data_IF_104799274175
#
_entry.id   IF_104799274175
#
_cell.length_a   1.000
_cell.length_b   1.000
_cell.length_c   1.000
_cell.angle_alpha   90.00
_cell.angle_beta   90.00
_cell.angle_gamma   90.00
#
_symmetry.space_group_name_H-M   'P 1'
#
loop_
_entity.id
_entity.type
_entity.pdbx_description
1 polymer ?
#
# COMPACT_ATOMS: atom_id res chain seq x y z
N UNK A 1 10.90 -52.99 58.94
CA UNK A 1 11.19 -52.39 58.06
C UNK A 1 11.02 -52.32 56.63
N UNK A 2 9.80 -52.72 56.25
CA UNK A 2 8.85 -52.34 54.80
C UNK A 2 7.82 -51.78 54.33
N UNK A 3 7.34 -50.83 55.71
CA UNK A 3 6.31 -50.23 55.69
C UNK A 3 6.67 -48.40 54.68
N UNK A 4 7.89 -48.40 55.32
CA UNK A 4 8.73 -46.99 54.50
C UNK A 4 9.23 -47.34 52.97
N UNK A 5 9.04 -48.45 52.62
CA UNK A 5 9.90 -48.31 50.97
C UNK A 5 8.07 -47.88 50.05
N UNK A 6 7.13 -48.79 50.94
CA UNK A 6 6.04 -48.10 49.40
C UNK A 6 5.29 -47.09 49.58
N UNK A 7 5.81 -46.60 51.10
CA UNK A 7 5.24 -45.07 50.88
C UNK A 7 5.65 -43.90 49.62
N UNK A 8 6.90 -44.57 49.95
CA UNK A 8 8.00 -44.00 49.17
C UNK A 8 7.86 -43.74 47.35
N UNK A 9 7.22 -45.19 47.25
CA UNK A 9 6.94 -45.46 45.79
C UNK A 9 5.46 -44.83 45.19
N UNK A 10 4.35 -44.92 46.43
CA UNK A 10 3.04 -44.05 46.10
C UNK A 10 3.02 -42.92 45.73
N UNK A 11 4.11 -42.08 46.08
CA UNK A 11 4.41 -40.71 46.05
C UNK A 11 4.86 -40.13 45.21
N UNK A 12 5.53 -41.28 44.25
CA UNK A 12 6.33 -40.87 43.24
C UNK A 12 5.57 -40.83 41.88
N UNK A 13 4.46 -42.15 41.90
CA UNK A 13 3.52 -42.46 41.25
C UNK A 13 2.48 -40.87 40.99
N UNK A 14 1.98 -40.35 42.18
CA UNK A 14 1.45 -39.10 42.26
C UNK A 14 1.83 -37.89 41.60
N UNK A 15 3.16 -37.68 41.93
CA UNK A 15 4.16 -36.80 41.39
C UNK A 15 4.22 -37.22 39.53
N UNK A 16 4.11 -38.44 38.83
CA UNK A 16 4.38 -38.74 37.45
C UNK A 16 2.89 -38.36 36.94
N UNK A 17 1.78 -38.47 37.30
CA UNK A 17 0.74 -38.39 37.18
C UNK A 17 0.19 -36.75 36.97
N UNK A 18 0.97 -35.98 37.42
CA UNK A 18 0.69 -34.37 37.37
C UNK A 18 1.67 -33.49 36.10
N UNK A 19 2.39 -33.99 36.21
CA UNK A 19 3.60 -33.52 34.90
C UNK A 19 3.01 -33.87 33.47
N UNK A 20 2.27 -34.77 33.27
CA UNK A 20 1.22 -34.23 31.78
C UNK A 20 0.19 -33.95 31.34
N UNK A 21 0.40 -32.61 31.74
CA UNK A 21 -0.70 -31.46 31.33
C UNK A 21 -0.26 -30.38 31.11
N UNK A 22 1.30 -30.36 31.00
CA UNK A 22 1.74 -28.88 29.98
C UNK A 22 1.31 -29.36 28.85
N UNK A 23 0.35 -28.11 28.91
CA UNK A 23 0.05 -27.63 27.78
C UNK A 23 1.13 -27.04 26.76
N UNK A 24 1.51 -27.69 25.90
CA UNK A 24 2.80 -27.58 25.05
C UNK A 24 1.83 -25.98 24.36
N UNK A 25 1.87 -24.53 24.96
CA UNK A 25 2.07 -23.77 23.71
C UNK A 25 2.88 -23.92 22.47
N UNK A 26 2.37 -24.93 21.62
CA UNK A 26 3.48 -24.63 20.63
C UNK A 26 3.16 -23.14 20.34
N UNK A 27 4.09 -22.79 20.44
CA UNK A 27 4.38 -21.50 19.43
C UNK A 27 4.40 -21.60 18.48
N UNK A 28 3.52 -21.81 17.46
CA UNK A 28 3.17 -21.87 16.29
C UNK A 28 4.11 -20.70 15.33
N UNK A 29 5.17 -21.22 15.13
CA UNK A 29 5.99 -20.10 13.92
C UNK A 29 5.40 -20.17 12.64
N UNK A 30 5.07 -18.94 12.24
CA UNK A 30 4.50 -18.84 10.76
C UNK A 30 6.48 -19.69 10.48
N UNK A 31 6.58 -19.95 8.80
CA UNK A 31 7.51 -20.23 8.45
C UNK A 31 7.83 -18.91 7.51
N UNK A 32 9.61 -18.30 8.07
CA UNK A 32 9.82 -17.52 7.25
C UNK A 32 10.42 -17.81 5.94
N UNK A 33 10.15 -16.72 5.15
CA UNK A 33 10.42 -16.91 3.55
C UNK A 33 12.10 -16.86 3.46
N UNK A 34 12.77 -18.28 3.70
CA UNK A 34 14.34 -18.24 3.28
C UNK A 34 14.86 -17.50 2.01
N UNK A 35 15.63 -16.40 2.17
CA UNK A 35 16.31 -15.55 1.12
C UNK A 35 16.10 -16.56 -0.12
N UNK A 36 15.97 -15.96 -1.25
CA UNK A 36 16.49 -17.39 -2.59
C UNK A 36 17.90 -17.02 -2.69
N UNK A 37 18.09 -18.19 -2.56
CA UNK A 37 19.68 -18.42 -2.56
C UNK A 37 20.03 -18.58 -4.42
N UNK A 38 20.99 -16.87 -4.22
CA UNK A 38 21.32 -16.65 -5.90
C UNK A 38 22.21 -17.76 -6.77
N UNK A 39 22.17 -18.67 -6.12
CA UNK A 39 23.01 -19.65 -6.32
C UNK A 39 21.99 -21.16 -7.09
N UNK A 40 21.16 -21.26 -7.26
CA UNK A 40 20.21 -21.89 -7.39
C UNK A 40 19.43 -21.15 -9.06
N UNK A 41 19.03 -22.81 -10.06
CA UNK A 41 18.40 -21.98 -11.17
C UNK A 41 16.96 -21.62 -10.56
N UNK A 42 16.69 -20.13 -11.34
CA UNK A 42 15.19 -19.77 -10.87
C UNK A 42 13.92 -20.56 -10.83
N UNK A 43 13.59 -21.48 -11.61
CA UNK A 43 12.81 -22.59 -11.35
C UNK A 43 12.67 -23.18 -9.93
N UNK A 44 13.76 -23.66 -9.04
CA UNK A 44 14.31 -24.19 -7.82
C UNK A 44 13.71 -23.79 -7.23
N UNK A 45 14.31 -22.14 -7.42
CA UNK A 45 13.86 -21.10 -6.34
C UNK A 45 12.08 -20.60 -6.08
N UNK A 46 11.74 -20.53 -7.28
CA UNK A 46 9.97 -20.39 -7.38
C UNK A 46 9.47 -21.71 -7.00
N UNK A 47 10.40 -22.71 -7.00
CA UNK A 47 9.55 -23.92 -6.36
C UNK A 47 9.73 -24.10 -5.25
N UNK A 48 10.79 -23.90 -4.60
CA UNK A 48 10.44 -23.50 -3.27
C UNK A 48 9.93 -22.52 -2.47
N UNK A 49 10.17 -21.69 -3.09
CA UNK A 49 8.90 -20.31 -2.68
C UNK A 49 7.40 -20.55 -2.22
N UNK A 50 7.07 -21.26 -3.41
CA UNK A 50 5.57 -22.18 -3.61
C UNK A 50 5.56 -22.69 -2.75
N UNK A 51 6.18 -23.68 -2.39
CA UNK A 51 6.23 -24.53 -1.48
C UNK A 51 6.23 -24.02 -0.11
N UNK A 52 7.23 -23.26 0.47
CA UNK A 52 7.50 -22.82 1.51
C UNK A 52 5.37 -21.82 1.92
N UNK A 53 5.38 -20.87 0.61
CA UNK A 53 3.52 -19.95 1.05
C UNK A 53 3.05 -20.83 0.97
N UNK A 54 2.93 -22.42 0.50
CA UNK A 54 2.03 -23.71 0.65
C UNK A 54 1.73 -23.83 2.17
N UNK A 55 2.52 -24.27 3.29
CA UNK A 55 2.95 -23.98 4.61
C UNK A 55 2.90 -22.51 5.16
N UNK A 56 2.45 -21.58 4.52
CA UNK A 56 1.98 -19.79 5.16
C UNK A 56 0.53 -20.21 4.99
N UNK A 57 0.04 -20.66 3.92
CA UNK A 57 -1.63 -21.06 3.83
C UNK A 57 -2.03 -21.98 5.20
N UNK A 58 -1.43 -23.29 5.00
CA UNK A 58 -1.83 -24.39 5.98
C UNK A 58 -1.67 -23.64 7.62
N UNK A 59 -0.75 -22.73 7.74
CA UNK A 59 -0.63 -22.18 9.04
C UNK A 59 -1.86 -21.31 9.26
N UNK A 60 -2.05 -20.15 8.11
CA UNK A 60 -3.48 -19.57 8.62
C UNK A 60 -4.74 -20.09 8.49
N UNK A 61 -5.17 -21.41 8.09
CA UNK A 61 -6.08 -21.77 7.65
C UNK A 61 -6.69 -22.62 8.98
N UNK A 62 -5.45 -23.03 9.76
CA UNK A 62 -5.51 -23.49 11.21
C UNK A 62 -5.46 -22.65 12.69
N UNK A 63 -4.49 -21.48 12.58
CA UNK A 63 -4.51 -20.56 13.32
C UNK A 63 -4.94 -19.16 13.61
N UNK A 64 -5.32 -19.08 11.93
CA UNK A 64 -6.04 -17.47 12.14
C UNK A 64 -7.58 -17.33 12.20
N UNK A 65 -8.16 -17.98 13.60
CA UNK A 65 -9.60 -17.20 14.07
C UNK A 65 -9.80 -16.13 14.50
N UNK A 66 -8.93 -15.45 15.16
CA UNK A 66 -9.02 -14.03 15.96
C UNK A 66 -7.41 -14.12 15.88
N UNK A 67 -7.17 -12.30 16.24
CA UNK A 67 -5.98 -11.79 16.49
C UNK A 67 -4.48 -12.53 16.89
N UNK A 68 -4.41 -13.62 16.19
CA UNK A 68 -2.64 -13.91 16.20
C UNK A 68 -1.79 -13.12 15.12
N UNK A 69 -0.62 -12.55 15.69
CA UNK A 69 -0.01 -11.61 14.89
C UNK A 69 0.74 -12.32 13.85
N UNK A 70 1.42 -13.40 13.59
CA UNK A 70 1.75 -14.44 12.49
C UNK A 70 0.86 -14.00 11.73
N UNK A 71 -0.34 -14.04 11.85
CA UNK A 71 -1.34 -14.22 10.30
C UNK A 71 -1.64 -12.83 9.95
N UNK A 72 -1.13 -11.29 10.71
CA UNK A 72 -0.63 -10.27 9.99
C UNK A 72 0.32 -10.24 9.42
N UNK A 73 1.32 -10.85 10.09
CA UNK A 73 2.85 -10.83 9.30
C UNK A 73 2.39 -11.75 7.88
N UNK A 74 1.81 -12.90 7.64
CA UNK A 74 1.32 -13.51 6.61
C UNK A 74 0.26 -12.50 5.26
N UNK A 75 -0.39 -11.96 5.98
CA UNK A 75 -0.85 -11.22 5.28
C UNK A 75 -0.27 -10.24 4.53
N UNK A 76 0.24 -9.68 5.20
CA UNK A 76 1.38 -8.36 4.76
C UNK A 76 2.54 -8.77 3.92
N UNK A 77 3.24 -10.16 3.80
CA UNK A 77 4.18 -10.70 2.98
C UNK A 77 2.85 -10.94 1.87
N UNK A 78 1.51 -11.40 1.72
CA UNK A 78 0.86 -12.11 0.65
C UNK A 78 0.62 -10.26 0.01
N UNK A 79 0.36 -9.12 0.70
CA UNK A 79 -0.13 -7.99 -0.01
C UNK A 79 1.51 -7.83 -0.98
N UNK A 80 2.38 -7.44 -0.07
CA UNK A 80 3.77 -7.51 -0.84
C UNK A 80 4.29 -8.10 -2.05
N UNK A 81 3.81 -9.54 -2.18
CA UNK A 81 4.00 -10.12 -3.41
C UNK A 81 2.93 -10.84 -3.95
N UNK A 82 2.19 -10.37 -4.11
CA UNK A 82 0.78 -10.75 -4.22
C UNK A 82 0.89 -11.66 -5.59
N UNK A 83 1.28 -10.74 -6.58
CA UNK A 83 1.48 -11.17 -8.32
C UNK A 83 2.25 -12.45 -8.27
N UNK A 84 3.59 -12.60 -7.54
CA UNK A 84 4.07 -13.83 -7.28
C UNK A 84 3.22 -15.26 -6.28
N UNK A 85 2.64 -14.42 -5.52
CA UNK A 85 2.48 -15.51 -4.65
C UNK A 85 0.68 -16.19 -5.31
N UNK A 86 -0.06 -14.87 -5.33
CA UNK A 86 -1.09 -15.73 -6.43
C UNK A 86 -0.93 -16.67 -7.28
N UNK A 87 0.40 -16.49 -8.54
CA UNK A 87 0.60 -17.62 -9.38
C UNK A 87 0.90 -19.09 -8.49
N UNK A 88 1.38 -19.28 -7.78
CA UNK A 88 2.09 -20.53 -6.31
C UNK A 88 0.59 -20.84 -6.39
N UNK A 89 -0.85 -20.24 -6.17
CA UNK A 89 -2.01 -20.87 -5.48
C UNK A 89 -2.46 -21.37 -7.29
N UNK A 90 -2.46 -20.93 -8.27
CA UNK A 90 -3.24 -20.65 -9.71
C UNK A 90 -2.71 -22.30 -9.91
N UNK A 91 -1.06 -22.60 -9.76
CA UNK A 91 0.02 -23.64 -9.72
C UNK A 91 -0.49 -24.84 -9.11
N UNK A 92 -1.68 -24.74 -8.22
CA UNK A 92 -1.50 -26.32 -7.08
C UNK A 92 -2.04 -26.80 -8.21
N UNK A 93 -2.39 -28.07 -7.51
CA UNK A 93 -3.67 -29.18 -8.01
C UNK A 93 -5.05 -29.08 -7.58
N UNK A 94 -6.09 -28.73 -8.53
CA UNK A 94 -7.15 -28.60 -8.57
C UNK A 94 -8.16 -30.11 -7.45
N UNK A 95 -8.40 -29.36 -6.69
CA UNK A 95 -9.00 -29.92 -5.46
C UNK A 95 -8.33 -30.45 -4.67
N UNK A 96 -6.86 -30.26 -4.23
CA UNK A 96 -5.91 -30.92 -3.17
C UNK A 96 -6.04 -29.68 -1.81
N UNK A 97 -5.91 -30.71 -1.20
CA UNK A 97 -5.72 -29.96 0.00
C UNK A 97 -4.83 -28.31 0.14
N UNK A 98 -3.89 -28.74 -0.40
CA UNK A 98 -3.24 -27.05 -0.24
C UNK A 98 -4.11 -26.30 -1.59
N UNK A 99 -4.87 -26.65 -1.82
CA UNK A 99 -5.48 -25.63 -2.83
C UNK A 99 -6.85 -24.91 -2.33
N UNK A 100 -7.36 -26.27 -0.68
CA UNK A 100 -8.33 -25.42 -0.02
C UNK A 100 -7.98 -24.92 0.81
N UNK A 101 -6.57 -24.99 1.46
CA UNK A 101 -6.26 -24.17 2.68
C UNK A 101 -5.55 -22.78 1.66
N UNK A 102 -5.24 -22.84 0.34
CA UNK A 102 -5.28 -21.57 0.14
C UNK A 102 -6.08 -20.60 -0.23
N UNK A 103 -7.38 -21.22 -0.54
CA UNK A 103 -8.70 -20.43 -0.75
C UNK A 103 -9.14 -19.67 0.89
N UNK A 104 -8.81 -20.41 1.47
CA UNK A 104 -9.10 -20.55 3.25
C UNK A 104 -8.21 -19.23 3.67
N UNK A 105 -6.92 -19.08 3.31
CA UNK A 105 -5.56 -17.87 3.26
C UNK A 105 -6.39 -16.62 2.55
N UNK A 106 -6.97 -16.93 1.43
CA UNK A 106 -7.45 -15.84 0.51
C UNK A 106 -8.71 -15.10 1.19
N UNK A 107 -9.58 -15.91 1.64
CA UNK A 107 -10.91 -15.58 1.82
C UNK A 107 -10.49 -14.75 3.26
N UNK A 108 -9.86 -15.15 4.42
CA UNK A 108 -9.46 -14.42 5.47
C UNK A 108 -8.14 -13.33 5.18
N UNK A 109 -7.53 -13.65 4.35
CA UNK A 109 -7.21 -11.83 3.48
C UNK A 109 -7.79 -10.80 3.28
N UNK A 110 -8.86 -11.41 2.39
CA UNK A 110 -9.73 -10.67 1.73
C UNK A 110 -10.18 -9.30 3.19
N UNK A 111 -10.54 -10.28 4.12
CA UNK A 111 -11.18 -9.75 5.39
C UNK A 111 -10.32 -8.78 6.15
N UNK A 112 -8.82 -9.56 6.21
CA UNK A 112 -8.02 -8.52 6.58
C UNK A 112 -7.63 -7.53 6.16
N UNK A 113 -7.91 -7.56 4.81
CA UNK A 113 -7.22 -6.20 3.92
C UNK A 113 -8.25 -5.50 3.49
N UNK A 114 -9.52 -5.36 4.08
CA UNK A 114 -10.80 -5.01 4.03
C UNK A 114 -10.44 -3.91 5.44
N UNK A 115 -10.23 -4.43 6.49
CA UNK A 115 -9.71 -3.72 7.77
C UNK A 115 -8.95 -2.94 7.68
N UNK A 116 -7.75 -3.32 6.92
CA UNK A 116 -6.54 -2.80 6.73
C UNK A 116 -6.40 -1.84 5.46
N UNK A 117 -7.36 -1.92 4.76
CA UNK A 117 -7.09 -0.85 3.29
C UNK A 117 -6.53 0.26 3.45
N UNK A 118 -6.68 0.98 4.60
CA UNK A 118 -6.45 2.35 4.27
C UNK A 118 -4.81 2.34 5.39
N UNK A 119 -4.52 1.84 6.03
CA UNK A 119 -2.86 1.52 6.32
C UNK A 119 -2.59 1.21 5.65
N UNK A 120 -2.57 0.00 4.44
CA UNK A 120 -1.77 -0.26 3.75
C UNK A 120 -1.80 0.82 2.59
N UNK A 121 -2.65 1.65 2.01
CA UNK A 121 -3.32 1.94 1.07
C UNK A 121 -1.89 4.01 1.71
N UNK A 122 -1.93 4.08 2.73
CA UNK A 122 -1.28 5.08 3.23
C UNK A 122 0.45 5.04 3.51
N UNK A 123 0.77 3.43 3.59
CA UNK A 123 1.80 2.91 3.46
C UNK A 123 2.71 2.90 2.35
N UNK A 124 1.70 2.03 1.41
CA UNK A 124 2.07 2.12 -0.42
C UNK A 124 2.36 3.66 -0.72
N UNK A 125 1.73 4.43 -0.24
CA UNK A 125 1.78 6.09 -0.70
C UNK A 125 3.13 6.70 -0.17
N UNK A 126 3.43 6.34 1.35
CA UNK A 126 4.98 7.03 2.30
C UNK A 126 5.40 6.16 1.30
N UNK A 127 5.76 5.06 1.13
CA UNK A 127 6.73 4.20 0.27
C UNK A 127 7.27 4.55 -0.89
N UNK A 128 6.16 5.21 -1.86
CA UNK A 128 6.03 5.30 -3.42
C UNK A 128 6.48 6.73 -2.95
N UNK A 129 6.47 7.59 -2.18
CA UNK A 129 7.01 8.75 -1.95
C UNK A 129 8.22 8.99 -1.89
N UNK A 130 8.29 7.77 -0.86
CA UNK A 130 10.01 8.10 -0.92
C UNK A 130 11.10 7.36 -2.06
N UNK A 131 10.56 6.39 -2.90
CA UNK A 131 11.18 5.68 -3.89
C UNK A 131 10.55 6.07 -5.38
N UNK A 132 9.15 6.97 -5.77
CA UNK A 132 9.02 7.35 -6.54
C UNK A 132 8.84 8.83 -6.72
N UNK A 133 9.33 9.04 -5.78
CA UNK A 133 9.40 11.05 -5.58
C UNK A 133 10.63 11.31 -5.12
N UNK A 134 11.34 10.34 -4.90
CA UNK A 134 13.00 10.97 -4.32
C UNK A 134 13.97 11.80 -5.52
N UNK A 135 14.65 12.52 -4.80
CA UNK A 135 15.60 13.53 -4.82
C UNK A 135 15.92 13.84 -6.42
N UNK A 136 14.80 13.54 -7.36
CA UNK A 136 15.01 14.02 -8.79
C UNK A 136 13.58 14.09 -9.14
N UNK A 137 12.74 14.77 -8.50
CA UNK A 137 11.51 15.49 -8.44
C UNK A 137 11.41 16.29 -9.99
N UNK A 138 12.44 16.63 -10.40
CA UNK A 138 13.09 17.83 -11.63
C UNK A 138 13.57 16.69 -12.58
N UNK A 139 13.34 15.08 -12.70
CA UNK A 139 13.47 14.78 -14.03
C UNK A 139 11.45 14.07 -14.20
N UNK A 140 11.17 14.59 -15.23
CA UNK A 140 9.76 13.67 -15.57
C UNK A 140 10.07 12.54 -15.97
N UNK A 141 10.10 11.30 -15.58
CA UNK A 141 9.82 10.47 -15.63
C UNK A 141 9.45 9.26 -16.66
N UNK A 142 10.03 9.58 -18.18
CA UNK A 142 9.09 8.90 -19.22
C UNK A 142 8.45 7.22 -19.04
N UNK A 143 7.67 7.13 -19.15
CA UNK A 143 7.07 6.01 -18.89
C UNK A 143 8.00 4.66 -19.17
N UNK A 144 9.05 4.79 -20.32
CA UNK A 144 9.99 4.03 -20.76
C UNK A 144 11.20 3.28 -19.12
N UNK A 145 10.97 4.10 -18.09
CA UNK A 145 12.63 4.74 -17.65
C UNK A 145 11.62 4.01 -16.24
N UNK A 146 10.77 3.79 -15.80
CA UNK A 146 10.04 3.74 -14.47
C UNK A 146 10.40 2.20 -13.72
N UNK A 147 11.06 2.00 -12.72
CA UNK A 147 11.09 1.13 -11.75
C UNK A 147 10.02 0.29 -11.76
N UNK A 148 9.94 -0.77 -11.63
CA UNK A 148 8.60 -1.55 -11.98
C UNK A 148 7.43 -1.07 -10.94
N UNK A 149 7.85 -1.13 -9.32
CA UNK A 149 6.96 -0.90 -8.47
C UNK A 149 6.27 0.35 -8.70
N UNK A 150 6.91 1.17 -9.29
CA UNK A 150 6.48 2.86 -9.55
C UNK A 150 4.86 2.62 -10.84
N UNK A 151 5.34 1.66 -11.64
CA UNK A 151 4.58 1.97 -12.52
C UNK A 151 3.24 1.11 -12.12
N UNK A 152 3.29 -0.25 -10.95
CA UNK A 152 2.10 -1.14 -10.56
C UNK A 152 1.55 -0.15 -9.42
N UNK A 153 2.31 0.93 -9.17
CA UNK A 153 1.43 2.12 -7.92
C UNK A 153 0.58 2.97 -8.61
N UNK A 154 1.35 3.40 -9.68
CA UNK A 154 0.87 4.53 -10.51
C UNK A 154 -0.52 3.61 -11.35
N UNK A 155 -0.63 2.61 -12.00
CA UNK A 155 -1.51 1.91 -12.37
C UNK A 155 -2.68 1.90 -11.60
N UNK A 156 -2.25 0.92 -10.28
CA UNK A 156 -3.44 1.08 -9.16
C UNK A 156 -4.12 2.35 -8.95
N UNK A 157 -3.32 2.94 -8.62
CA UNK A 157 -4.02 4.34 -7.98
C UNK A 157 -4.89 4.95 -9.20
N UNK A 158 -4.80 4.79 -10.45
CA UNK A 158 -5.46 6.29 -11.50
C UNK A 158 -6.97 4.48 -11.68
N UNK A 159 -6.63 3.18 -10.85
CA UNK A 159 -8.22 2.81 -11.33
C UNK A 159 -9.08 2.46 -9.95
N UNK A 160 -8.35 3.22 -8.30
CA UNK A 160 -9.03 2.57 -7.34
C UNK A 160 -8.85 3.42 -6.88
N UNK A 161 -8.15 4.93 -6.58
CA UNK A 161 -7.66 5.76 -5.98
C UNK A 161 -8.98 6.38 -5.19
N UNK A 162 -10.69 6.94 -6.13
CA UNK A 162 -11.41 7.57 -5.36
C UNK A 162 -12.40 6.92 -4.24
N UNK A 163 -12.37 5.06 -4.73
CA UNK A 163 -13.19 4.14 -3.83
C UNK A 163 -12.02 4.33 -2.13
N UNK A 164 -11.16 4.19 -2.41
CA UNK A 164 -10.03 4.14 -1.44
C UNK A 164 -9.77 5.69 -1.02
N UNK A 165 -10.33 6.87 -1.13
CA UNK A 165 -9.74 8.04 -0.93
C UNK A 165 -11.39 7.91 0.21
N UNK A 166 -12.22 8.02 -0.22
CA UNK A 166 -13.14 7.95 0.39
C UNK A 166 -13.61 6.77 1.48
N UNK A 167 -13.16 5.78 1.29
CA UNK A 167 -12.85 4.65 2.57
C UNK A 167 -12.30 4.99 3.72
N UNK A 168 -10.52 5.75 2.91
CA UNK A 168 -9.83 5.47 4.69
C UNK A 168 -10.13 7.64 4.67
N UNK A 169 -11.32 8.26 4.35
CA UNK A 169 -10.74 9.74 4.56
C UNK A 169 -9.99 10.66 4.77
N UNK A 170 -9.31 10.36 3.34
CA UNK A 170 -7.74 10.96 3.11
C UNK A 170 -8.37 12.50 2.95
N UNK A 171 -8.05 13.30 3.31
CA UNK A 171 -7.25 14.35 3.05
C UNK A 171 -5.95 14.40 2.27
N UNK A 172 -5.72 15.54 1.14
CA UNK A 172 -4.76 15.31 -0.09
C UNK A 172 -3.17 15.81 0.45
N UNK A 173 -2.94 15.08 1.63
CA UNK A 173 -1.79 16.06 2.11
C UNK A 173 -0.45 14.78 1.67
N UNK A 174 -0.69 14.62 0.84
CA UNK A 174 1.16 13.86 0.42
C UNK A 174 1.77 15.05 -1.17
N UNK A 175 2.25 15.78 -0.81
CA UNK A 175 2.42 17.00 -1.69
C UNK A 175 3.69 16.33 -2.85
N UNK A 176 4.79 16.03 -2.35
CA UNK A 176 5.64 15.24 -3.32
C UNK A 176 5.75 14.45 -3.75
N UNK A 177 4.31 13.38 -3.74
CA UNK A 177 4.06 12.32 -4.74
C UNK A 177 3.17 13.00 -5.40
N UNK A 178 2.20 13.79 -5.08
CA UNK A 178 1.38 14.10 -5.79
C UNK A 178 1.95 15.02 -7.07
N UNK A 179 2.37 15.71 -6.78
CA UNK A 179 3.33 16.77 -8.03
C UNK A 179 3.98 15.98 -9.17
N UNK A 180 4.36 14.73 -8.62
CA UNK A 180 4.73 13.92 -9.59
C UNK A 180 4.08 12.47 -10.31
N UNK A 181 2.87 12.69 -9.46
CA UNK A 181 1.89 11.41 -9.87
C UNK A 181 0.76 12.17 -11.03
N UNK A 182 0.54 13.39 -10.93
CA UNK A 182 -0.48 14.27 -11.53
C UNK A 182 -0.24 14.16 -12.76
N UNK A 183 0.68 14.70 -13.26
CA UNK A 183 1.32 14.94 -14.28
C UNK A 183 1.24 13.23 -15.29
N UNK A 184 1.63 12.10 -14.41
CA UNK A 184 1.00 10.78 -14.97
C UNK A 184 -0.34 10.73 -15.55
N UNK A 185 -1.30 10.66 -15.01
CA UNK A 185 -2.49 9.92 -14.38
C UNK A 185 -3.54 11.01 -14.92
N UNK A 186 -3.20 12.81 -14.93
CA UNK A 186 -4.21 13.59 -15.19
C UNK A 186 -4.35 13.63 -16.70
N UNK A 187 -5.71 14.41 -17.12
CA UNK A 187 -6.15 14.76 -18.66
C UNK A 187 -4.99 15.49 -18.70
N UNK A 188 -5.10 16.20 -20.06
CA UNK A 188 -3.93 17.43 -20.61
C UNK A 188 -4.36 18.42 -19.99
N UNK A 189 -5.98 18.79 -19.74
CA UNK A 189 -6.58 19.98 -18.90
C UNK A 189 -5.44 19.56 -17.77
N UNK A 190 -5.94 18.93 -16.90
CA UNK A 190 -5.27 18.80 -15.46
C UNK A 190 -4.14 19.01 -15.46
N UNK A 191 -3.31 18.41 -16.43
CA UNK A 191 -1.38 18.25 -16.51
C UNK A 191 -1.33 20.04 -16.52
N UNK A 192 -2.06 21.07 -17.46
CA UNK A 192 -1.80 22.09 -17.81
C UNK A 192 -2.36 22.79 -16.59
N UNK A 193 -3.03 22.88 -15.72
CA UNK A 193 -3.44 23.06 -14.65
C UNK A 193 -2.66 23.45 -13.37
N UNK A 194 -2.04 21.96 -13.59
CA UNK A 194 -1.19 21.77 -12.29
C UNK A 194 0.56 22.48 -12.85
N UNK A 195 0.24 22.35 -14.16
CA UNK A 195 1.98 23.32 -14.80
C UNK A 195 1.45 24.88 -14.22
N UNK A 196 0.45 25.62 -14.66
CA UNK A 196 0.35 26.88 -13.88
C UNK A 196 -0.01 27.09 -12.91
N UNK A 197 -0.33 25.97 -12.01
CA UNK A 197 -0.56 26.33 -10.13
C UNK A 197 1.33 26.57 -10.05
N UNK A 198 2.14 25.30 -10.46
CA UNK A 198 3.92 25.66 -10.58
C UNK A 198 4.08 27.06 -10.71
N UNK A 199 3.86 27.40 -12.18
CA UNK A 199 4.26 28.79 -12.48
C UNK A 199 3.90 29.98 -11.19
N UNK A 200 2.72 29.78 -11.25
CA UNK A 200 1.74 30.61 -10.48
C UNK A 200 2.47 31.03 -9.18
N UNK A 201 3.18 30.09 -8.61
CA UNK A 201 3.39 29.94 -7.51
C UNK A 201 4.77 30.16 -7.53
N UNK A 202 5.95 29.83 -8.51
CA UNK A 202 7.65 30.83 -8.66
C UNK A 202 7.32 32.07 -9.24
N UNK A 203 6.38 32.41 -9.64
CA UNK A 203 5.84 33.93 -10.41
C UNK A 203 5.31 35.01 -9.05
N UNK A 204 4.91 34.12 -7.78
CA UNK A 204 4.14 34.90 -6.96
C UNK A 204 3.23 35.44 -7.16
N UNK A 205 2.19 34.97 -7.83
CA UNK A 205 1.01 35.03 -8.64
C UNK A 205 -0.61 35.35 -7.49
N UNK A 206 0.06 34.92 -6.33
CA UNK A 206 -0.91 34.40 -5.22
C UNK A 206 -0.64 36.23 -4.58
N UNK A 207 0.77 37.47 -4.71
CA UNK A 207 0.91 38.49 -4.39
C UNK A 207 -0.42 39.68 -4.92
N UNK A 208 -0.77 40.52 -4.26
CA UNK A 208 -1.68 41.23 -4.79
C UNK A 208 -1.17 42.09 -5.94
N UNK A 209 -0.15 41.93 -5.62
CA UNK A 209 0.53 43.63 -7.28
C UNK A 209 0.59 42.53 -8.43
N UNK A 210 0.95 41.56 -7.81
CA UNK A 210 1.65 40.09 -9.22
C UNK A 210 0.25 40.08 -9.63
N UNK A 211 -0.55 39.53 -9.15
CA UNK A 211 -2.36 38.78 -9.38
C UNK A 211 -2.93 39.98 -10.42
N UNK A 212 -2.58 41.33 -9.69
CA UNK A 212 -3.08 42.66 -10.59
C UNK A 212 -3.09 43.11 -12.13
N UNK A 213 -1.25 42.94 -11.59
CA UNK A 213 -0.71 44.03 -12.86
C UNK A 213 0.04 42.82 -13.80
N UNK A 214 0.68 41.86 -13.16
CA UNK A 214 1.19 40.89 -14.09
C UNK A 214 0.76 40.42 -15.09
N UNK A 215 0.85 40.38 -16.63
CA UNK A 215 0.31 39.99 -17.37
C UNK A 215 0.10 38.45 -17.21
N UNK A 216 1.21 37.97 -17.17
CA UNK A 216 1.53 36.33 -17.20
C UNK A 216 0.44 35.11 -15.77
N UNK A 217 0.12 36.30 -15.09
CA UNK A 217 -0.86 35.88 -13.95
C UNK A 217 -1.90 35.60 -14.58
N UNK A 218 -2.68 36.85 -15.27
CA UNK A 218 -3.69 36.95 -15.60
C UNK A 218 -4.05 35.97 -16.65
N UNK A 219 -3.06 35.67 -17.52
CA UNK A 219 -3.55 34.64 -18.85
C UNK A 219 -3.56 33.19 -18.25
N UNK A 220 -3.14 32.90 -16.97
CA UNK A 220 -3.11 31.50 -16.42
C UNK A 220 -4.57 31.63 -15.63
N UNK A 221 -5.48 32.65 -14.94
CA UNK A 221 -6.38 32.75 -14.59
C UNK A 221 -7.21 32.95 -15.93
N UNK A 222 -7.03 33.23 -17.00
CA UNK A 222 -8.42 33.21 -17.97
C UNK A 222 -8.11 31.65 -18.33
N UNK A 223 -7.19 31.42 -18.75
CA UNK A 223 -7.20 29.53 -18.69
C UNK A 223 -8.13 28.85 -18.24
N UNK A 224 -7.71 29.36 -16.87
CA UNK A 224 -8.83 28.60 -15.68
C UNK A 224 -9.98 29.10 -15.85
N UNK A 225 -10.00 29.97 -15.73
CA UNK A 225 -11.84 30.19 -16.45
C UNK A 225 -12.39 29.68 -17.42
N UNK A 226 -11.62 29.42 -18.73
CA UNK A 226 -12.04 28.79 -19.89
C UNK A 226 -12.12 26.98 -19.51
N UNK A 227 -11.89 26.55 -18.59
CA UNK A 227 -11.47 25.11 -18.29
C UNK A 227 -11.87 24.63 -16.61
N UNK A 228 -12.73 25.55 -16.18
CA UNK A 228 -12.91 25.87 -14.77
C UNK A 228 -13.71 24.30 -14.62
N UNK A 229 -15.01 24.26 -15.13
CA UNK A 229 -15.50 22.91 -15.23
C UNK A 229 -14.93 21.70 -15.11
N UNK A 230 -13.87 21.49 -16.12
CA UNK A 230 -13.06 20.64 -16.50
C UNK A 230 -12.19 20.32 -15.40
N UNK A 231 -11.64 21.75 -14.56
CA UNK A 231 -10.62 21.92 -13.60
C UNK A 231 -11.47 21.23 -12.12
N UNK A 232 -12.42 21.51 -12.02
CA UNK A 232 -12.66 21.48 -10.90
C UNK A 232 -13.75 20.11 -10.47
N UNK A 233 -14.14 19.47 -11.75
CA UNK A 233 -14.92 18.30 -11.73
C UNK A 233 -13.75 17.05 -11.66
N UNK A 234 -12.70 16.95 -12.42
CA UNK A 234 -11.79 16.09 -13.13
C UNK A 234 -10.47 16.16 -12.30
N UNK A 235 -9.97 17.89 -11.86
CA UNK A 235 -8.57 17.53 -11.25
C UNK A 235 -8.60 17.54 -9.94
N UNK A 236 -7.29 16.87 -9.34
CA UNK A 236 -7.06 16.65 -8.13
C UNK A 236 -6.69 17.82 -7.19
N UNK A 237 -7.52 18.22 -6.61
CA UNK A 237 -6.77 19.46 -5.85
C UNK A 237 -5.46 19.44 -4.98
N UNK A 238 -4.32 20.24 -5.07
CA UNK A 238 -3.38 20.68 -4.79
C UNK A 238 -2.68 21.62 -3.87
N UNK A 239 -2.11 21.43 -2.25
CA UNK A 239 -2.14 22.35 -1.34
C UNK A 239 -1.44 23.40 -2.06
N UNK A 240 -0.15 23.26 -3.08
CA UNK A 240 0.11 24.26 -3.41
C UNK A 240 -0.54 25.16 -4.72
N UNK A 241 -2.08 24.78 -4.58
CA UNK A 241 -2.99 25.75 -5.15
C UNK A 241 -3.27 26.99 -4.63
N UNK A 242 -3.06 27.34 -3.21
CA UNK A 242 -3.55 27.93 -2.55
C UNK A 242 -3.02 29.17 -3.00
N UNK A 243 -1.69 29.69 -3.40
CA UNK A 243 -1.74 31.11 -3.86
C UNK A 243 -2.15 31.66 -5.16
N UNK A 244 -2.00 30.60 -5.90
CA UNK A 244 -2.97 30.42 -7.79
C UNK A 244 -4.78 30.91 -6.98
N UNK A 245 -5.10 30.59 -6.52
CA UNK A 245 -6.38 30.75 -5.95
C UNK A 245 -6.40 31.84 -5.46
N UNK A 246 -5.92 32.66 -4.69
CA UNK A 246 -5.55 33.70 -4.26
C UNK A 246 -5.37 34.60 -5.01
N UNK A 247 -4.54 34.51 -5.69
CA UNK A 247 -4.39 35.41 -6.84
C UNK A 247 -5.80 35.27 -7.92
N UNK A 248 -6.14 34.67 -8.21
CA UNK A 248 -7.17 33.97 -9.08
C UNK A 248 -8.66 35.01 -8.67
N UNK A 249 -8.95 35.21 -7.40
CA UNK A 249 -10.01 35.66 -6.67
C UNK A 249 -9.71 37.06 -6.17
N UNK A 250 -8.47 37.31 -6.52
CA UNK A 250 -7.28 38.85 -5.70
C UNK A 250 -8.23 39.73 -7.39
N UNK A 251 -7.66 39.28 -8.79
CA UNK A 251 -7.91 39.46 -10.13
C UNK A 251 -9.61 39.18 -10.48
N UNK A 252 -10.27 38.49 -9.80
CA UNK A 252 -11.39 38.28 -10.49
C UNK A 252 -12.38 39.10 -10.00
N UNK A 253 -12.17 39.67 -8.75
CA UNK A 253 -13.18 40.50 -7.64
C UNK A 253 -12.80 42.19 -8.51
N UNK A 254 -11.69 42.27 -9.55
CA UNK A 254 -11.67 43.74 -10.67
C UNK A 254 -12.40 43.38 -11.42
N UNK A 255 -12.93 42.49 -12.15
CA UNK A 255 -13.50 41.97 -13.56
C UNK A 255 -15.67 42.75 -13.08
N UNK A 256 -15.65 43.12 -13.74
CA UNK A 256 -17.22 43.61 -13.69
C UNK A 256 -18.14 42.64 -13.90
#
# INVERSE_FOLDING_TARGET
MMCRRLLLLLLAAVCAGVAVCQSQHKVVVAPQLQPPSSRLPLAQQMRNLCANFVAICDFVAENCDDSNPKCTESFNLFYQHNATLTRCIHDLPAKSEEQAQALVFLEKFAVWQTQNACKLFRSTEAKAVEECSGANAHRPWKQTMWPLYCHEVFTMYNSSRHQLDELCGRTSNSEAFWEGFVDYIGSSTCKRYYDLVREARERGCGEKDNALNADECREMFRWYVDNKEEVETDCFEMKASKPFYRGFYTWKKQQP
#
